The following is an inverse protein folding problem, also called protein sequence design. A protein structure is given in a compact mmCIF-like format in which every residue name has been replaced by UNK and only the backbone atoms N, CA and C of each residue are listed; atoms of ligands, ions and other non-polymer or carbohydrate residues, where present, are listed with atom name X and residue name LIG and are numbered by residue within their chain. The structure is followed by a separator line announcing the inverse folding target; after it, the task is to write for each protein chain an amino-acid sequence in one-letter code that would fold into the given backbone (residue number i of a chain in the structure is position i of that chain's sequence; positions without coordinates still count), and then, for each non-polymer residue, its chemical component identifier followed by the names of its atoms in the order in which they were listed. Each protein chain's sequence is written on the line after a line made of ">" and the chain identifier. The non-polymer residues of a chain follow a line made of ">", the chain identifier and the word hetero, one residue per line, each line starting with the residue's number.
data_IF_429695439624
#
_entry.id   IF_429695439624
#
_cell.length_a   1.000
_cell.length_b   1.000
_cell.length_c   1.000
_cell.angle_alpha   90.00
_cell.angle_beta   90.00
_cell.angle_gamma   90.00
#
_symmetry.space_group_name_H-M   'P 1'
#
loop_
_entity.id
_entity.type
_entity.pdbx_description
1 polymer ?
#
# COMPACT_ATOMS: atom_id res chain seq x y z
N UNK A 1 -9.55 7.25 -7.12
CA UNK A 1 -9.90 6.14 -5.81
C UNK A 1 -9.33 4.87 -6.92
N UNK A 2 -9.84 3.90 -5.62
CA UNK A 2 -9.58 2.61 -6.03
C UNK A 2 -9.80 1.30 -4.90
N UNK A 3 -10.96 0.25 -5.37
CA UNK A 3 -11.63 -0.41 -4.85
C UNK A 3 -10.50 -1.16 -3.72
N UNK A 4 -10.65 -1.52 -2.91
CA UNK A 4 -10.31 -2.47 -2.23
C UNK A 4 -10.10 -3.30 -1.12
N UNK A 5 -9.70 -4.36 -0.29
CA UNK A 5 -9.80 -5.20 0.53
C UNK A 5 -9.15 -4.76 1.74
N UNK A 6 -9.54 -3.88 2.81
CA UNK A 6 -8.78 -3.78 3.93
C UNK A 6 -9.71 -4.99 4.95
N UNK A 7 -8.76 -5.69 5.81
CA UNK A 7 -9.39 -7.14 6.70
C UNK A 7 -8.39 -6.85 7.71
N UNK A 8 -8.29 -5.71 8.65
CA UNK A 8 -7.04 -5.25 9.66
C UNK A 8 -7.47 -5.30 10.74
N UNK A 9 -7.24 -5.44 11.77
CA UNK A 9 -7.44 -5.25 12.96
C UNK A 9 -6.63 -3.91 13.72
N UNK A 10 -5.89 -3.47 13.54
CA UNK A 10 -4.71 -2.49 13.82
C UNK A 10 -4.64 -1.71 12.59
N UNK A 11 -4.39 -0.73 12.61
CA UNK A 11 -3.84 0.50 11.49
C UNK A 11 -2.61 1.11 12.25
N UNK A 12 -1.80 1.70 11.15
CA UNK A 12 -0.95 2.52 11.35
C UNK A 12 -1.33 4.03 11.41
N UNK A 13 -0.84 4.35 12.61
CA UNK A 13 -1.17 5.91 12.84
C UNK A 13 -0.40 7.49 12.85
N UNK A 14 0.71 7.03 12.19
CA UNK A 14 2.10 7.97 12.27
C UNK A 14 2.83 6.96 11.11
N UNK A 15 3.23 7.61 9.77
CA UNK A 15 3.91 7.62 9.11
C UNK A 15 5.17 7.57 9.51
N UNK A 16 6.53 6.90 9.57
CA UNK A 16 7.19 6.41 9.73
C UNK A 16 8.14 7.94 9.46
N UNK A 17 9.14 7.87 9.82
CA UNK A 17 10.55 8.84 9.68
C UNK A 17 11.07 8.28 8.57
N UNK A 18 11.38 8.96 7.47
CA UNK A 18 11.40 8.70 5.53
C UNK A 18 10.68 8.20 4.85
N UNK A 19 9.70 7.86 5.50
CA UNK A 19 8.27 7.20 4.44
C UNK A 19 7.49 8.46 4.20
N UNK A 20 7.13 8.13 2.70
CA UNK A 20 6.58 9.21 2.57
C UNK A 20 4.50 8.39 2.67
N UNK A 21 3.79 8.91 2.44
CA UNK A 21 2.21 8.82 2.75
C UNK A 21 1.48 8.59 1.37
N UNK A 22 0.88 7.43 1.09
CA UNK A 22 0.86 7.52 -0.63
C UNK A 22 -0.71 7.22 -0.87
N UNK A 23 -1.15 6.57 0.15
CA UNK A 23 -2.77 6.50 -0.11
C UNK A 23 -3.75 6.59 1.25
N UNK A 24 -4.59 7.11 1.31
CA UNK A 24 -5.49 7.10 2.37
C UNK A 24 -6.87 6.78 1.49
N UNK A 25 -8.25 6.46 3.04
CA UNK A 25 -9.81 6.53 2.78
C UNK A 25 -10.37 7.04 4.28
N UNK A 26 -11.60 6.90 3.77
CA UNK A 26 -12.60 7.28 5.01
C UNK A 26 -12.53 6.66 6.29
N UNK A 27 -11.83 5.40 6.09
CA UNK A 27 -11.83 4.84 7.31
C UNK A 27 -10.44 4.93 7.80
N UNK A 28 -9.13 4.60 7.18
CA UNK A 28 -7.71 4.41 6.91
C UNK A 28 -7.00 6.22 7.07
N UNK A 29 -6.57 6.63 7.69
CA UNK A 29 -5.55 7.97 7.44
C UNK A 29 -4.41 7.11 6.32
N UNK A 30 -3.60 6.34 6.83
CA UNK A 30 -2.48 5.43 6.24
C UNK A 30 -2.91 4.12 5.72
N UNK A 31 -2.96 4.36 4.24
CA UNK A 31 -3.68 3.10 3.57
C UNK A 31 -2.11 2.58 2.60
N UNK A 32 -1.66 3.06 2.60
CA UNK A 32 -0.43 3.07 1.76
C UNK A 32 1.15 3.91 2.69
N UNK A 33 1.89 3.64 2.83
CA UNK A 33 3.23 4.46 2.62
C UNK A 33 4.41 4.10 1.55
N UNK A 34 5.37 4.33 1.40
CA UNK A 34 6.59 4.40 0.90
C UNK A 34 7.93 4.73 1.46
N UNK A 35 9.07 4.11 1.22
CA UNK A 35 10.11 4.62 1.22
C UNK A 35 11.33 4.21 -0.21
N UNK A 36 11.09 5.02 -1.21
CA UNK A 36 11.73 4.46 -2.77
C UNK A 36 13.18 4.27 -2.31
N UNK A 37 14.23 5.16 -1.12
CA UNK A 37 15.21 5.42 -1.31
C UNK A 37 15.96 4.24 -0.73
N UNK A 38 15.10 3.05 0.20
CA UNK A 38 15.48 2.17 0.85
C UNK A 38 14.70 0.60 0.27
N UNK A 39 14.26 0.95 -0.97
CA UNK A 39 12.78 0.18 -1.64
C UNK A 39 12.15 -0.64 -1.03
N UNK A 40 11.36 0.08 0.85
CA UNK A 40 10.48 -0.38 1.35
C UNK A 40 9.36 0.21 0.65
N UNK A 41 8.11 -0.40 1.02
CA UNK A 41 6.75 -0.09 0.54
C UNK A 41 5.88 -0.95 1.24
N UNK A 42 4.55 -0.59 1.85
CA UNK A 42 3.12 -0.90 2.48
C UNK A 42 2.23 -0.79 2.14
N UNK A 43 1.38 -1.35 2.33
CA UNK A 43 -0.46 -1.46 1.77
C UNK A 43 -0.65 -1.84 3.12
N UNK A 44 -1.95 -1.52 3.58
CA UNK A 44 -2.53 -2.01 4.69
C UNK A 44 -3.51 -2.82 4.32
N UNK A 45 -4.04 -2.38 2.99
CA UNK A 45 -5.27 -3.60 2.19
C UNK A 45 -4.48 -4.82 1.74
N UNK A 46 -5.61 -5.41 0.93
CA UNK A 46 -5.24 -6.92 0.34
C UNK A 46 -4.98 -6.66 -0.92
N UNK A 47 -4.01 -6.15 -1.75
CA UNK A 47 -3.71 -6.49 -3.24
C UNK A 47 -4.41 -8.02 -3.99
N UNK A 48 -3.87 -9.20 -3.36
CA UNK A 48 -3.90 -10.13 -3.67
C UNK A 48 -5.20 -10.96 -3.64
N UNK A 49 -6.55 -10.31 -3.04
CA UNK A 49 -7.89 -10.42 -3.05
C UNK A 49 -8.62 -9.80 -4.13
N UNK A 50 -9.37 -11.12 -4.62
CA UNK A 50 -9.96 -10.67 -6.04
C UNK A 50 -10.65 -9.70 -5.94
N UNK A 51 -11.32 -8.99 -4.97
CA UNK A 51 -11.72 -7.86 -4.84
C UNK A 51 -11.60 -6.71 -4.77
N UNK A 52 -9.93 -6.39 -4.95
CA UNK A 52 -9.33 -5.27 -5.00
C UNK A 52 -8.87 -5.51 -6.43
N UNK A 53 -9.68 -4.23 -6.92
CA UNK A 53 -9.29 -3.35 -8.34
C UNK A 53 -8.01 -2.88 -8.68
N UNK A 54 -7.53 -3.59 -9.49
CA UNK A 54 -5.97 -3.18 -9.95
C UNK A 54 -4.74 -4.21 -9.01
N UNK A 55 -5.48 -5.40 -8.28
CA UNK A 55 -4.25 -5.84 -7.52
C UNK A 55 -3.08 -6.74 -7.77
N UNK A 56 -3.32 -6.57 -9.09
CA UNK A 56 -2.66 -7.38 -10.34
C UNK A 56 -1.21 -6.51 -10.46
N UNK A 57 -1.71 -4.86 -10.92
CA UNK A 57 -0.78 -3.99 -11.09
C UNK A 57 -0.26 -3.60 -10.21
N UNK A 58 -0.57 -4.03 -8.80
CA UNK A 58 0.39 -3.54 -7.76
C UNK A 58 1.82 -4.42 -7.69
N UNK A 59 1.41 -6.06 -7.92
CA UNK A 59 2.46 -6.45 -7.91
C UNK A 59 3.07 -6.74 -9.15
N UNK A 60 2.93 -6.23 -10.13
CA UNK A 60 3.95 -5.93 -11.31
C UNK A 60 4.33 -4.69 -11.29
N UNK A 61 3.89 -3.72 -10.46
CA UNK A 61 4.64 -2.50 -10.15
C UNK A 61 5.91 -2.95 -9.24
N UNK A 62 5.47 -3.98 -8.13
CA UNK A 62 6.56 -4.17 -7.17
C UNK A 62 7.64 -4.66 -7.94
N UNK A 63 7.23 -5.56 -8.64
CA UNK A 63 8.27 -7.00 -9.37
C UNK A 63 9.03 -5.68 -10.37
N UNK A 64 8.79 -4.49 -11.01
CA UNK A 64 9.33 -3.86 -11.74
C UNK A 64 10.30 -3.30 -11.09
N UNK A 65 10.34 -2.40 -9.76
CA UNK A 65 10.92 -1.95 -8.88
C UNK A 65 12.21 -2.97 -8.11
N UNK A 66 11.54 -4.13 -7.90
CA UNK A 66 12.87 -5.10 -7.82
C UNK A 66 13.59 -5.38 -8.92
N UNK A 67 13.10 -5.50 -9.89
CA UNK A 67 14.42 -5.56 -11.16
C UNK A 67 15.36 -4.47 -11.53
N UNK A 68 14.76 -2.85 -11.34
CA UNK A 68 15.43 -2.04 -11.39
C UNK A 68 16.64 -1.72 -10.42
#
# INVERSE_FOLDING_TARGET
>A
ETRVWASHADEVKAVPEGFAHTATSDVCDVEAMSDPDRDLYGVQWHPEVAHTERGEEVFENFIARCRS
#
